data_IF_339887824789
#
_entry.id   IF_339887824789
#
_cell.length_a   1.000
_cell.length_b   1.000
_cell.length_c   1.000
_cell.angle_alpha   90.00
_cell.angle_beta   90.00
_cell.angle_gamma   90.00
#
_symmetry.space_group_name_H-M   'P 1'
#
loop_
_entity.id
_entity.type
_entity.pdbx_description
1 polymer ?
#
# COMPACT_ATOMS: atom_id res chain seq x y z
N UNK A 1 10.78 -9.50 14.14
CA UNK A 1 9.87 -8.27 14.10
C UNK A 1 9.29 -8.86 12.38
N UNK A 2 8.09 -8.56 12.70
CA UNK A 2 6.51 -8.64 11.61
C UNK A 2 6.82 -7.38 10.88
N UNK A 3 6.84 -8.17 9.55
CA UNK A 3 6.74 -6.92 8.17
C UNK A 3 5.78 -6.72 7.46
N UNK A 4 4.92 -5.70 6.76
CA UNK A 4 3.59 -6.10 6.33
C UNK A 4 4.04 -5.03 5.38
N UNK A 5 3.38 -5.34 4.01
CA UNK A 5 3.50 -4.92 2.70
C UNK A 5 2.11 -4.03 2.68
N UNK A 6 1.83 -2.76 2.13
CA UNK A 6 0.58 -1.96 2.56
C UNK A 6 1.13 -2.05 0.83
N UNK A 7 0.47 -2.65 -0.68
CA UNK A 7 0.55 -1.92 -1.74
C UNK A 7 -0.61 -1.33 -2.70
N UNK A 8 -0.42 -0.23 -2.69
CA UNK A 8 -0.88 0.66 -3.35
C UNK A 8 -1.19 0.94 -5.04
N UNK A 9 -2.32 1.37 -5.59
CA UNK A 9 -2.29 1.73 -6.69
C UNK A 9 -3.38 2.99 -6.82
N UNK A 10 -3.30 3.63 -7.79
CA UNK A 10 -3.57 4.49 -8.08
C UNK A 10 -5.52 4.33 -7.94
N UNK A 11 -6.35 5.77 -7.41
CA UNK A 11 -7.69 4.99 -6.74
C UNK A 11 -8.06 4.69 -5.12
N UNK A 12 -6.62 4.19 -4.83
CA UNK A 12 -6.74 3.38 -3.24
C UNK A 12 -7.52 4.48 -2.36
N UNK A 13 -8.38 3.80 -0.97
CA UNK A 13 -8.62 4.09 -0.45
C UNK A 13 -8.21 5.07 1.13
N UNK A 14 -7.88 6.19 0.30
CA UNK A 14 -6.14 7.23 1.48
C UNK A 14 -6.81 6.55 3.08
N UNK A 15 -7.81 6.87 3.74
CA UNK A 15 -8.34 6.65 4.99
C UNK A 15 -8.14 5.30 5.24
N UNK A 16 -8.73 4.40 4.38
CA UNK A 16 -8.56 2.83 4.82
C UNK A 16 -6.61 2.74 4.93
N UNK A 17 -5.92 3.20 3.84
CA UNK A 17 -4.95 2.57 4.14
C UNK A 17 -3.89 3.08 4.77
N UNK A 18 -3.98 4.35 4.72
CA UNK A 18 -3.07 5.30 5.79
C UNK A 18 -3.25 4.95 7.20
N UNK A 19 -4.52 4.80 7.86
CA UNK A 19 -5.28 4.14 9.14
C UNK A 19 -4.44 2.90 9.42
N UNK A 20 -4.18 1.75 8.37
CA UNK A 20 -4.05 0.77 8.67
C UNK A 20 -2.53 0.64 8.92
N UNK A 21 -1.65 1.50 7.70
CA UNK A 21 -0.21 2.07 7.90
C UNK A 21 0.11 2.23 9.33
N UNK A 22 -0.53 3.04 10.10
CA UNK A 22 -0.21 4.12 10.87
C UNK A 22 -0.14 3.76 12.39
N UNK A 23 -1.63 2.71 12.45
CA UNK A 23 -1.50 2.04 13.09
C UNK A 23 -0.61 0.75 13.77
N UNK A 24 -0.40 -0.18 12.47
CA UNK A 24 0.77 -0.62 12.32
C UNK A 24 2.03 -0.66 13.07
N UNK A 25 2.22 0.53 12.54
CA UNK A 25 3.77 1.50 12.88
C UNK A 25 3.95 2.05 14.33
N UNK A 26 2.79 2.40 14.64
CA UNK A 26 2.54 2.60 16.51
C UNK A 26 2.37 1.30 16.79
N UNK A 27 2.37 0.41 16.36
CA UNK A 27 2.53 -0.61 16.85
C UNK A 27 3.83 -1.65 17.35
N UNK A 28 4.46 -1.05 16.60
CA UNK A 28 6.07 -1.23 16.04
C UNK A 28 6.10 -2.49 15.37
N UNK A 29 5.34 -2.70 14.25
CA UNK A 29 4.84 -3.47 13.03
C UNK A 29 5.80 -2.53 12.00
N UNK A 30 7.20 -3.01 11.26
CA UNK A 30 7.13 -2.88 10.13
C UNK A 30 6.54 -2.77 8.78
N UNK A 31 5.49 -1.77 8.40
CA UNK A 31 4.83 -1.71 7.28
C UNK A 31 5.11 -0.37 5.85
N UNK A 32 5.54 -0.87 5.14
CA UNK A 32 5.82 0.00 4.08
C UNK A 32 4.55 -0.17 2.77
N UNK A 33 4.89 0.94 2.59
CA UNK A 33 4.22 1.15 1.39
C UNK A 33 4.77 0.85 0.37
N UNK A 34 4.22 0.42 -0.90
CA UNK A 34 4.96 -0.11 -2.10
C UNK A 34 3.65 0.31 -2.92
N UNK A 35 4.34 0.54 -4.70
CA UNK A 35 3.87 0.99 -5.16
C UNK A 35 4.31 1.41 -6.58
N UNK A 36 3.31 1.32 -7.60
CA UNK A 36 4.24 1.13 -9.15
C UNK A 36 5.20 2.26 -9.48
N UNK A 37 4.80 3.28 -9.20
CA UNK A 37 5.49 4.46 -9.27
C UNK A 37 5.67 5.26 -7.56
N UNK A 38 7.22 5.81 -7.57
CA UNK A 38 7.38 6.46 -6.32
C UNK A 38 6.70 7.01 -5.78
N UNK A 39 5.50 7.85 -6.51
CA UNK A 39 4.23 8.40 -5.88
C UNK A 39 2.80 7.86 -6.09
N UNK A 40 1.74 7.63 -4.97
CA UNK A 40 0.55 7.23 -5.78
C UNK A 40 -0.26 8.03 -5.24
N UNK A 41 -1.61 8.40 -6.18
CA UNK A 41 -2.64 9.16 -5.65
C UNK A 41 -3.95 8.60 -5.23
N UNK A 42 -4.40 9.03 -4.38
CA UNK A 42 -6.17 7.80 -4.00
C UNK A 42 -7.14 8.48 -4.73
N UNK A 43 -8.51 8.35 -4.26
CA UNK A 43 -9.18 8.00 -4.54
C UNK A 43 -9.68 9.97 -4.42
N UNK A 44 -9.51 10.73 -3.39
CA UNK A 44 -9.68 11.58 -2.84
C UNK A 44 -8.90 12.42 -3.31
N UNK A 45 -7.80 12.23 -4.18
CA UNK A 45 -6.66 13.09 -4.78
C UNK A 45 -5.65 13.55 -3.95
N UNK A 46 -5.31 12.68 -3.23
CA UNK A 46 -4.47 13.02 -1.40
C UNK A 46 -3.12 11.77 -2.49
N UNK A 47 -2.12 12.03 -2.47
CA UNK A 47 -0.40 11.78 -3.18
C UNK A 47 0.32 11.46 -2.19
N UNK A 48 0.65 10.05 -1.99
CA UNK A 48 2.05 9.35 -1.21
C UNK A 48 3.35 9.09 -1.57
N UNK A 49 3.83 9.50 -0.91
CA UNK A 49 5.35 8.69 -1.55
C UNK A 49 5.56 7.30 -1.14
N UNK A 50 6.04 6.01 -2.03
CA UNK A 50 5.98 5.04 -1.64
C UNK A 50 7.50 4.76 -0.84
N UNK A 51 7.26 3.33 -0.07
CA UNK A 51 9.33 3.07 0.61
C UNK A 51 9.60 2.10 -0.36
N UNK A 52 9.03 1.77 -0.92
CA UNK A 52 9.37 1.01 -2.04
C UNK A 52 8.62 1.08 -3.55
N UNK A 53 9.21 0.36 -4.52
CA UNK A 53 8.88 0.20 -5.27
C UNK A 53 7.89 -1.07 -5.95
N UNK A 54 7.18 -1.62 -6.42
CA UNK A 54 6.77 -3.04 -6.97
C UNK A 54 7.81 -3.37 -7.70
N UNK A 55 8.53 -4.66 -7.41
CA UNK A 55 9.25 -5.36 -8.27
C UNK A 55 8.90 -7.16 -8.33
N UNK A 56 7.65 -7.39 -8.08
CA UNK A 56 7.25 -8.54 -8.26
C UNK A 56 7.57 -9.72 -7.15
N UNK A 57 8.18 -9.59 -5.67
CA UNK A 57 8.54 -9.89 -5.03
C UNK A 57 7.91 -9.68 -3.37
N UNK A 58 6.91 -10.26 -2.74
CA UNK A 58 6.81 -9.81 -1.48
C UNK A 58 7.57 -11.39 -0.67
N UNK A 59 7.91 -11.22 -1.00
CA UNK A 59 8.61 -12.74 0.18
C UNK A 59 9.41 -12.23 1.34
N UNK A 60 9.47 -10.79 1.29
CA UNK A 60 9.94 -10.33 2.40
C UNK A 60 9.09 -10.20 3.53
N UNK A 61 7.87 -10.27 3.27
CA UNK A 61 6.96 -9.84 4.00
C UNK A 61 6.17 -10.84 4.66
N UNK A 62 6.03 -10.95 6.24
CA UNK A 62 5.14 -11.51 6.65
C UNK A 62 3.93 -11.59 6.42
N UNK A 63 3.42 -10.08 5.95
CA UNK A 63 1.81 -10.04 5.72
C UNK A 63 1.68 -8.82 4.81
N UNK A 64 0.02 -8.81 3.45
CA UNK A 64 0.30 -7.99 2.96
C UNK A 64 -1.19 -7.45 3.23
N UNK A 65 -1.18 -6.27 2.72
CA UNK A 65 -2.72 -5.29 3.16
C UNK A 65 -2.89 -4.60 1.69
N UNK A 66 -4.19 -4.86 1.20
CA UNK A 66 -4.47 -4.29 0.22
C UNK A 66 -5.61 -3.43 0.07
N UNK A 67 -5.55 -1.91 0.45
CA UNK A 67 -6.30 -1.22 1.29
C UNK A 67 -7.52 -1.05 -0.32
N UNK A 68 -8.93 -0.75 0.14
CA UNK A 68 -10.11 -1.22 -0.85
C UNK A 68 -9.97 0.04 -1.72
N UNK A 69 -10.71 0.16 -2.25
CA UNK A 69 -11.20 1.52 -3.77
C UNK A 69 -11.30 1.38 -5.07
N UNK A 70 -12.20 1.67 -5.26
CA UNK A 70 -12.54 1.59 -6.78
C UNK A 70 -11.50 3.13 -7.63
N UNK A 71 -10.88 3.42 -8.25
CA UNK A 71 -10.80 1.98 -9.26
C UNK A 71 -8.99 1.31 -8.75
N UNK A 72 -8.58 1.27 -7.59
CA UNK A 72 -7.43 1.22 -7.08
C UNK A 72 -7.11 -0.37 -6.71
N UNK A 73 -8.66 -1.13 -6.54
CA UNK A 73 -8.44 -2.43 -6.06
C UNK A 73 -8.46 -3.51 -7.93
N UNK A 74 -8.83 -2.75 -8.57
CA UNK A 74 -9.09 -3.30 -9.76
C UNK A 74 -8.05 -2.47 -10.71
N UNK A 75 -7.09 -2.02 -10.36
CA UNK A 75 -5.82 -1.28 -11.25
C UNK A 75 -4.64 -2.74 -10.27
N UNK A 76 -4.69 -2.80 -9.29
CA UNK A 76 -4.19 -4.25 -8.65
C UNK A 76 -4.50 -5.77 -9.09
N UNK A 77 -5.12 -5.97 -9.21
CA UNK A 77 -6.13 -7.15 -10.11
C UNK A 77 -5.67 -7.39 -11.39
N UNK A 78 -5.75 -6.10 -12.48
CA UNK A 78 -5.12 -5.87 -13.79
C UNK A 78 -3.86 -5.78 -13.58
N UNK A 79 -2.88 -5.66 -12.78
CA UNK A 79 -1.70 -5.48 -12.91
C UNK A 79 -0.69 -6.54 -12.08
N UNK A 80 -0.67 -7.58 -12.62
CA UNK A 80 0.26 -9.11 -11.42
C UNK A 80 1.49 -8.60 -11.37
#
# INVERSE_FOLDING_TARGET
>A
MKKVATVLANGFEEIEALTIVDVLRRAGIDCDLIGMEETVTGSHQITVEVDRLWNGDLSDYDGIFLPGGMPGAANLRDNP
#
